data_IF_292892566147
#
_entry.id   IF_292892566147
#
_cell.length_a   1.000
_cell.length_b   1.000
_cell.length_c   1.000
_cell.angle_alpha   90.00
_cell.angle_beta   90.00
_cell.angle_gamma   90.00
#
_symmetry.space_group_name_H-M   'P 1'
#
loop_
_entity.id
_entity.type
_entity.pdbx_description
1 polymer ?
#
# COMPACT_ATOMS: atom_id res chain seq x y z
N UNK A 1 -3.70 9.30 2.14
CA UNK A 1 -3.08 8.65 1.74
C UNK A 1 -1.84 8.44 2.48
N UNK A 2 -1.03 8.35 2.65
CA UNK A 2 0.04 8.07 3.23
C UNK A 2 0.15 7.39 4.66
N UNK A 3 -0.72 7.94 5.47
CA UNK A 3 -0.87 8.04 7.02
C UNK A 3 -1.91 6.70 7.32
N UNK A 4 -2.97 6.61 6.03
CA UNK A 4 -3.50 5.18 6.04
C UNK A 4 -3.28 3.90 5.51
N UNK A 5 -2.27 4.14 4.58
CA UNK A 5 -1.21 2.84 4.20
C UNK A 5 0.03 2.88 5.56
N UNK A 6 0.20 3.51 5.52
CA UNK A 6 0.84 2.85 6.84
C UNK A 6 0.28 2.42 8.20
N UNK A 7 -0.68 2.37 8.46
CA UNK A 7 -2.05 2.02 9.30
C UNK A 7 -2.28 0.68 8.98
N UNK A 8 -2.52 0.90 7.36
CA UNK A 8 -3.28 -0.73 6.80
C UNK A 8 -2.38 -1.56 6.71
N UNK A 9 -1.10 -1.07 6.52
CA UNK A 9 0.47 -2.05 6.14
C UNK A 9 1.17 -2.75 7.57
N UNK A 10 0.80 -1.90 8.59
CA UNK A 10 1.23 -1.87 9.76
C UNK A 10 3.08 -1.81 9.72
N UNK A 11 3.22 -0.58 9.19
CA UNK A 11 4.62 -0.03 9.01
C UNK A 11 5.00 1.23 9.10
N UNK A 12 5.76 2.18 8.79
CA UNK A 12 6.26 3.49 9.77
C UNK A 12 6.24 3.91 8.17
N UNK A 13 5.81 5.18 8.09
CA UNK A 13 4.77 6.42 7.24
C UNK A 13 6.48 6.57 5.94
N UNK A 14 7.01 6.26 6.68
CA UNK A 14 8.95 6.91 6.08
C UNK A 14 9.34 6.08 5.35
N UNK A 15 8.64 4.90 5.17
CA UNK A 15 8.45 3.50 4.31
C UNK A 15 7.66 3.61 3.41
N UNK A 16 6.67 4.97 3.24
CA UNK A 16 6.05 4.90 2.45
C UNK A 16 6.18 6.17 1.31
N UNK A 17 6.12 6.41 -0.37
CA UNK A 17 6.67 7.04 -1.30
C UNK A 17 5.36 7.51 -1.68
N UNK A 18 4.87 8.51 -2.05
CA UNK A 18 4.10 9.14 -2.93
C UNK A 18 4.62 9.68 -4.01
N UNK A 19 4.88 9.49 -5.43
CA UNK A 19 4.95 10.46 -6.12
C UNK A 19 4.08 11.07 -6.56
N UNK A 20 3.99 12.16 -7.51
CA UNK A 20 3.19 12.55 -8.03
C UNK A 20 2.46 11.78 -9.00
N UNK A 21 0.98 12.21 -9.20
CA UNK A 21 -0.15 11.75 -9.92
C UNK A 21 0.15 12.34 -11.56
N UNK A 22 0.60 10.46 -11.97
CA UNK A 22 0.38 10.68 -13.46
C UNK A 22 -0.47 9.51 -14.27
N UNK A 23 -0.77 9.80 -15.41
CA UNK A 23 -2.15 9.13 -16.22
C UNK A 23 -1.69 8.13 -16.82
N UNK A 24 0.05 7.70 -16.58
CA UNK A 24 0.32 6.52 -16.80
C UNK A 24 0.31 5.18 -15.62
N UNK A 25 -0.15 5.79 -14.26
CA UNK A 25 0.21 5.02 -13.13
C UNK A 25 -1.25 4.42 -12.92
N UNK A 26 -2.42 5.78 -13.09
CA UNK A 26 -3.79 5.34 -13.03
C UNK A 26 -4.81 5.74 -14.59
N UNK A 27 -4.99 5.08 -15.56
CA UNK A 27 -5.82 5.40 -16.11
C UNK A 27 -6.74 5.68 -16.44
N UNK A 28 -8.20 6.35 -17.08
CA UNK A 28 -8.77 7.01 -16.84
C UNK A 28 -9.30 7.82 -15.26
N UNK A 29 -8.90 8.28 -14.63
CA UNK A 29 -9.42 9.09 -13.47
C UNK A 29 -10.31 10.36 -14.48
N UNK A 30 -11.36 10.18 -13.67
CA UNK A 30 -12.35 11.36 -13.69
C UNK A 30 -11.57 12.79 -13.34
N UNK A 31 -11.52 13.95 -13.99
CA UNK A 31 -10.43 15.05 -13.35
C UNK A 31 -11.16 15.75 -12.15
N UNK A 32 -10.38 15.25 -11.17
CA UNK A 32 -10.71 15.65 -9.72
C UNK A 32 -10.31 17.10 -8.87
N UNK A 33 -11.02 17.87 -8.28
CA UNK A 33 -10.44 19.28 -7.77
C UNK A 33 -9.55 18.69 -6.66
N UNK A 34 -8.49 19.39 -6.63
CA UNK A 34 -7.51 18.99 -5.17
C UNK A 34 -8.68 18.39 -4.39
N UNK A 35 -9.62 19.21 -3.70
CA UNK A 35 -10.16 19.52 -2.58
C UNK A 35 -11.12 18.00 -1.98
N UNK A 36 -11.36 17.40 -3.31
CA UNK A 36 -12.08 15.80 -2.96
C UNK A 36 -10.94 14.53 -3.05
N UNK A 37 -9.87 15.08 -3.79
CA UNK A 37 -9.16 13.73 -4.01
C UNK A 37 -8.61 12.63 -2.65
N UNK A 38 -8.54 13.35 -1.29
CA UNK A 38 -8.17 12.03 -0.55
C UNK A 38 -9.17 11.26 0.15
N UNK A 39 -10.63 12.23 0.06
CA UNK A 39 -11.94 10.59 0.50
C UNK A 39 -12.17 9.99 -1.07
N UNK A 40 -12.22 9.97 -2.13
CA UNK A 40 -12.09 9.55 -2.92
C UNK A 40 -10.74 8.47 -3.80
N UNK A 41 -9.83 8.12 -3.24
CA UNK A 41 -8.84 6.90 -3.61
C UNK A 41 -8.67 6.50 -2.45
N UNK A 42 -9.15 6.57 -0.93
CA UNK A 42 -8.96 5.97 -0.05
C UNK A 42 -9.52 4.40 -0.33
N UNK A 43 -10.77 4.43 -0.27
CA UNK A 43 -11.71 3.02 -0.34
C UNK A 43 -10.39 2.24 -1.22
N UNK A 44 -10.30 2.89 -2.73
CA UNK A 44 -8.95 1.73 -3.42
C UNK A 44 -7.54 1.62 -3.21
N UNK A 45 -7.34 2.73 -2.15
CA UNK A 45 -5.55 1.93 -1.26
C UNK A 45 -6.07 1.26 -0.35
N UNK A 46 -6.90 0.84 0.77
CA UNK A 46 -7.54 0.46 1.63
C UNK A 46 -7.89 -1.32 0.83
N UNK A 47 -7.73 -1.56 -0.39
CA UNK A 47 -8.63 -3.02 -0.71
C UNK A 47 -6.75 -2.80 -1.71
N UNK A 48 -6.23 -1.79 -2.20
CA UNK A 48 -4.98 -2.59 -2.85
C UNK A 48 -3.90 -2.55 -1.17
N UNK A 49 -4.08 -2.09 -0.16
CA UNK A 49 -3.70 -2.81 0.69
C UNK A 49 -3.94 -4.02 1.76
N UNK A 50 -5.19 -4.32 1.39
CA UNK A 50 -5.78 -6.04 1.64
C UNK A 50 -5.31 -6.48 1.04
N UNK A 51 -5.27 -6.55 -0.74
CA UNK A 51 -4.61 -7.48 -1.34
C UNK A 51 -3.56 -8.08 -0.84
N UNK A 52 -2.46 -6.93 -1.24
CA UNK A 52 -1.19 -7.33 -0.34
C UNK A 52 -0.93 -8.05 0.72
N UNK A 53 -1.72 -7.63 1.98
CA UNK A 53 -1.95 -8.42 2.99
C UNK A 53 -2.13 -9.71 3.09
N UNK A 54 -3.35 -10.10 2.13
CA UNK A 54 -3.31 -11.16 1.48
C UNK A 54 -2.35 -12.22 0.65
N UNK A 55 -1.41 -11.37 0.52
CA UNK A 55 -0.37 -12.23 -0.19
C UNK A 55 0.64 -12.28 0.72
N UNK A 56 1.06 -11.43 1.74
CA UNK A 56 1.79 -11.78 2.76
C UNK A 56 1.52 -12.30 3.94
N UNK A 57 -0.06 -13.01 4.20
CA UNK A 57 -0.20 -13.48 5.16
C UNK A 57 0.46 -15.42 5.48
N UNK A 58 0.58 -15.92 4.28
CA UNK A 58 1.57 -17.19 4.04
C UNK A 58 3.16 -17.19 4.40
N UNK A 59 3.51 -15.70 3.92
CA UNK A 59 5.16 -15.81 4.53
C UNK A 59 5.25 -15.43 5.98
N UNK A 60 4.58 -14.13 6.70
CA UNK A 60 4.07 -14.00 8.08
C UNK A 60 3.56 -14.93 8.89
N UNK A 61 3.15 -16.05 8.24
CA UNK A 61 2.92 -17.19 9.30
C UNK A 61 4.11 -17.91 9.55
N UNK A 62 4.90 -18.36 8.23
CA UNK A 62 5.92 -19.43 8.41
C UNK A 62 7.27 -18.40 9.30
N UNK A 63 6.85 -16.86 9.31
CA UNK A 63 7.78 -15.97 9.88
C UNK A 63 7.14 -14.78 10.78
N UNK A 64 6.99 -15.00 11.94
CA UNK A 64 6.17 -14.10 12.98
C UNK A 64 6.51 -12.64 13.28
N UNK A 65 8.00 -12.99 13.38
CA UNK A 65 9.20 -12.31 13.86
C UNK A 65 10.13 -11.61 13.10
N UNK A 66 9.91 -11.47 12.11
CA UNK A 66 10.28 -10.75 10.86
C UNK A 66 10.32 -9.10 10.26
N UNK A 67 10.94 -8.38 10.50
CA UNK A 67 10.80 -6.73 9.98
C UNK A 67 10.05 -6.84 8.42
N UNK A 68 9.50 -6.01 8.32
CA UNK A 68 8.94 -5.54 7.57
C UNK A 68 10.19 -5.68 5.91
N UNK A 69 11.44 -5.11 5.78
CA UNK A 69 12.45 -5.47 5.03
C UNK A 69 12.19 -6.61 4.51
N UNK A 70 12.89 -8.03 5.61
CA UNK A 70 13.07 -9.14 5.85
C UNK A 70 12.06 -9.95 4.69
N UNK A 71 11.00 -9.73 5.45
CA UNK A 71 9.35 -10.37 5.44
C UNK A 71 9.30 -9.92 4.16
N UNK A 72 9.43 -8.94 2.98
CA UNK A 72 9.22 -8.62 1.85
C UNK A 72 10.09 -9.51 0.89
N UNK A 73 11.42 -9.49 0.87
CA UNK A 73 12.41 -10.00 0.59
C UNK A 73 12.43 -11.34 0.57
N UNK A 74 12.00 -12.39 1.26
CA UNK A 74 11.52 -13.57 1.56
C UNK A 74 10.45 -13.91 0.61
N UNK A 75 9.04 -13.08 0.48
CA UNK A 75 8.13 -12.97 -0.10
C UNK A 75 8.40 -12.69 -1.66
N UNK A 76 9.42 -12.27 -2.25
CA UNK A 76 9.72 -12.06 -3.46
C UNK A 76 10.74 -13.79 -3.84
N UNK A 77 11.10 -14.47 -3.28
CA UNK A 77 11.89 -15.51 -3.25
C UNK A 77 11.01 -17.11 -3.16
N UNK A 78 9.93 -16.43 -2.53
CA UNK A 78 8.51 -17.59 -2.81
C UNK A 78 7.85 -17.38 -3.70
#
# INVERSE_FOLDING_TARGET
>A
MLSITAEQLGIDISLIRLPETARDKISNITPIVESLSSNLYSPALIDACQQLRKKLVPVKFKHPTLTWRILIEQAYYE
#
